data_IF_919760399028
#
_entry.id   IF_919760399028
#
_cell.length_a   1.000
_cell.length_b   1.000
_cell.length_c   1.000
_cell.angle_alpha   90.00
_cell.angle_beta   90.00
_cell.angle_gamma   90.00
#
_symmetry.space_group_name_H-M   'P 1'
#
loop_
_entity.id
_entity.type
_entity.pdbx_description
1 polymer ?
#
# COMPACT_ATOMS: atom_id res chain seq x y z
N UNK A 1 -28.86 -26.72 59.52
CA UNK A 1 -28.48 -28.23 59.23
C UNK A 1 -28.06 -27.86 57.50
N UNK A 2 -26.87 -28.30 57.32
CA UNK A 2 -26.24 -28.56 55.90
C UNK A 2 -26.08 -27.19 55.08
N UNK A 3 -24.72 -26.77 54.88
CA UNK A 3 -23.53 -27.23 55.12
C UNK A 3 -22.99 -27.99 53.77
N UNK A 4 -22.34 -27.95 52.59
CA UNK A 4 -21.71 -28.37 51.62
C UNK A 4 -21.98 -28.22 50.20
N UNK A 5 -21.74 -27.81 49.25
CA UNK A 5 -21.40 -28.21 47.94
C UNK A 5 -20.22 -27.30 47.87
N UNK A 6 -19.18 -27.09 47.70
CA UNK A 6 -17.89 -26.67 47.27
C UNK A 6 -17.89 -27.19 46.28
N UNK A 7 -17.32 -26.97 45.03
CA UNK A 7 -16.50 -26.32 43.74
C UNK A 7 -16.38 -25.84 42.20
N UNK A 8 -15.62 -25.26 42.31
CA UNK A 8 -14.90 -25.01 41.45
C UNK A 8 -15.58 -24.90 39.69
N UNK A 9 -15.04 -23.47 39.30
CA UNK A 9 -14.38 -23.66 38.34
C UNK A 9 -14.47 -21.76 37.54
N UNK A 10 -13.48 -21.32 38.33
CA UNK A 10 -12.62 -19.74 38.29
C UNK A 10 -12.41 -20.18 36.79
N UNK A 11 -13.08 -20.19 35.45
CA UNK A 11 -12.58 -20.56 34.01
C UNK A 11 -12.05 -19.23 33.23
N UNK A 12 -11.10 -18.27 34.11
CA UNK A 12 -10.53 -17.34 33.72
C UNK A 12 -9.98 -17.74 31.89
N UNK A 13 -10.58 -17.79 30.87
CA UNK A 13 -9.96 -17.46 29.88
C UNK A 13 -8.35 -16.95 29.51
N UNK A 14 -7.27 -17.44 30.15
CA UNK A 14 -6.41 -17.42 30.17
C UNK A 14 -5.61 -16.87 28.54
N UNK A 15 -6.01 -15.49 28.64
CA UNK A 15 -5.31 -14.69 27.27
C UNK A 15 -3.92 -14.23 28.10
N UNK A 16 -2.86 -15.52 27.67
CA UNK A 16 -1.54 -15.10 27.87
C UNK A 16 -1.00 -13.73 27.90
N UNK A 17 -0.70 -12.92 28.93
CA UNK A 17 -0.34 -11.71 28.50
C UNK A 17 1.38 -12.16 28.67
N UNK A 18 2.13 -11.69 27.33
CA UNK A 18 3.65 -11.85 26.92
C UNK A 18 4.06 -11.47 28.33
N UNK A 19 5.19 -11.86 28.88
CA UNK A 19 5.88 -11.74 30.07
C UNK A 19 6.53 -10.11 29.96
N UNK A 20 6.52 -9.44 30.61
CA UNK A 20 6.26 -7.86 30.73
C UNK A 20 7.99 -7.25 30.12
N UNK A 21 8.61 -8.01 30.38
CA UNK A 21 10.23 -8.14 29.73
C UNK A 21 10.77 -7.35 28.74
N UNK A 22 9.29 -7.48 27.46
CA UNK A 22 9.97 -7.52 26.19
C UNK A 22 9.20 -6.28 25.15
N UNK A 23 8.44 -6.05 26.15
CA UNK A 23 7.55 -4.63 26.01
C UNK A 23 7.77 -3.38 25.42
N UNK A 24 8.04 -2.97 24.09
CA UNK A 24 9.03 -1.97 23.73
C UNK A 24 7.59 -1.02 24.26
N UNK A 25 8.31 0.20 24.98
CA UNK A 25 7.40 1.28 25.48
C UNK A 25 7.56 2.56 24.81
N UNK A 26 8.76 2.63 23.79
CA UNK A 26 8.74 4.14 22.90
C UNK A 26 7.63 3.49 21.17
N UNK A 27 6.82 4.76 21.45
CA UNK A 27 6.16 4.74 20.43
C UNK A 27 6.68 4.80 19.02
N UNK A 28 7.66 5.36 19.06
CA UNK A 28 8.76 5.74 17.63
C UNK A 28 9.44 5.19 17.19
N UNK A 29 9.74 4.45 18.16
CA UNK A 29 10.42 2.58 17.70
C UNK A 29 8.92 1.91 17.12
N UNK A 30 7.61 1.67 17.76
CA UNK A 30 6.79 0.93 17.47
C UNK A 30 6.57 1.12 15.97
N UNK A 31 6.21 1.85 15.89
CA UNK A 31 5.63 2.74 14.52
C UNK A 31 6.86 2.60 13.55
N UNK A 32 8.00 2.41 13.67
CA UNK A 32 9.24 2.30 12.67
C UNK A 32 8.94 0.82 12.66
N UNK A 33 8.97 0.17 13.50
CA UNK A 33 9.00 -1.76 13.04
C UNK A 33 8.25 -1.95 12.59
N UNK A 34 6.45 -1.08 12.76
CA UNK A 34 5.26 -1.58 12.08
C UNK A 34 5.51 -0.86 10.66
N UNK A 35 6.19 0.10 10.50
CA UNK A 35 5.98 0.22 9.03
C UNK A 35 7.09 -0.49 7.77
N UNK A 36 7.99 -0.68 8.81
CA UNK A 36 8.97 -1.75 8.45
C UNK A 36 8.91 -3.10 7.80
N UNK A 37 7.98 -3.77 8.76
CA UNK A 37 7.25 -4.87 8.55
C UNK A 37 5.93 -4.90 7.30
N UNK A 38 5.61 -3.63 7.61
CA UNK A 38 4.05 -3.53 6.75
C UNK A 38 4.69 -3.45 5.06
N UNK A 39 5.51 -2.50 4.89
CA UNK A 39 6.35 -2.16 4.01
C UNK A 39 7.24 -3.84 3.33
N UNK A 40 7.81 -4.48 4.17
CA UNK A 40 8.46 -5.77 4.18
C UNK A 40 7.20 -5.99 3.10
N UNK A 41 5.70 -6.85 3.41
CA UNK A 41 5.21 -7.72 3.41
C UNK A 41 4.67 -7.22 2.24
N UNK A 42 4.34 -5.65 1.95
CA UNK A 42 3.30 -5.24 0.88
C UNK A 42 5.05 -5.65 -0.49
N UNK A 43 6.01 -5.53 -0.26
CA UNK A 43 7.04 -5.22 -1.05
C UNK A 43 7.32 -6.92 -1.36
N UNK A 44 7.45 -7.68 -0.65
CA UNK A 44 7.30 -9.18 -0.73
C UNK A 44 6.65 -9.61 -1.61
N UNK A 45 5.06 -9.17 -1.27
CA UNK A 45 4.25 -9.91 -2.72
C UNK A 45 4.46 -9.20 -3.54
N UNK A 46 4.41 -8.20 -3.69
CA UNK A 46 4.46 -6.77 -4.89
C UNK A 46 5.55 -7.51 -5.46
N UNK A 47 6.69 -7.38 -5.37
CA UNK A 47 8.10 -8.06 -6.03
C UNK A 47 8.42 -9.34 -6.31
N UNK A 48 7.54 -10.25 -5.59
CA UNK A 48 7.61 -11.80 -5.95
C UNK A 48 6.18 -12.58 -7.38
N UNK A 49 5.24 -11.32 -7.31
CA UNK A 49 4.51 -11.80 -8.53
C UNK A 49 5.01 -11.29 -9.60
N UNK A 50 6.01 -10.16 -9.47
CA UNK A 50 7.05 -9.44 -10.63
C UNK A 50 8.05 -10.52 -11.28
N UNK A 51 8.34 -10.94 -10.26
CA UNK A 51 9.61 -11.89 -10.72
C UNK A 51 9.09 -13.13 -10.92
N UNK A 52 7.76 -13.86 -10.83
CA UNK A 52 6.82 -14.92 -10.75
C UNK A 52 6.48 -14.34 -12.23
N UNK A 53 6.15 -13.85 -12.74
CA UNK A 53 5.51 -13.79 -14.14
C UNK A 53 6.94 -13.50 -15.20
N UNK A 54 7.79 -12.56 -14.49
CA UNK A 54 9.25 -12.07 -15.63
C UNK A 54 9.70 -13.43 -15.68
N UNK A 55 10.60 -14.37 -14.48
CA UNK A 55 11.17 -15.08 -14.97
C UNK A 55 10.69 -16.68 -15.34
N UNK A 56 9.17 -16.41 -15.30
CA UNK A 56 8.32 -17.52 -15.59
C UNK A 56 7.70 -17.45 -17.38
N UNK A 57 8.32 -15.98 -18.14
CA UNK A 57 7.96 -15.76 -19.48
C UNK A 57 6.55 -15.90 -19.47
N UNK A 58 5.76 -15.27 -18.42
CA UNK A 58 4.06 -15.19 -18.82
C UNK A 58 3.42 -16.62 -18.34
N UNK A 59 4.56 -17.56 -18.07
CA UNK A 59 3.26 -19.16 -17.78
C UNK A 59 2.67 -19.11 -16.35
N UNK A 60 3.36 -18.28 -15.39
CA UNK A 60 3.10 -18.43 -14.07
C UNK A 60 1.86 -16.96 -13.64
N UNK A 61 1.84 -16.12 -14.83
CA UNK A 61 0.76 -15.23 -14.66
C UNK A 61 0.85 -14.06 -15.94
N UNK A 62 0.33 -13.31 -15.62
CA UNK A 62 -0.01 -11.92 -16.60
C UNK A 62 0.05 -10.40 -16.02
N UNK A 63 -0.23 -9.70 -16.48
CA UNK A 63 -0.19 -8.44 -16.17
C UNK A 63 -1.10 -8.38 -15.01
N UNK A 64 -2.35 -8.85 -15.09
CA UNK A 64 -3.48 -8.96 -13.69
C UNK A 64 -3.33 -9.19 -12.81
N UNK A 65 -2.17 -10.29 -12.66
CA UNK A 65 -1.64 -11.10 -11.65
C UNK A 65 -0.41 -10.38 -10.68
N UNK A 66 0.17 -9.48 -11.85
CA UNK A 66 0.77 -8.69 -10.63
C UNK A 66 0.18 -7.25 -10.72
N UNK A 67 -0.97 -6.40 -10.52
CA UNK A 67 -1.76 -5.74 -9.58
C UNK A 67 -2.55 -6.76 -8.99
N UNK A 68 -2.90 -7.77 -9.39
CA UNK A 68 -3.89 -8.47 -7.74
C UNK A 68 -2.44 -8.71 -6.71
N UNK A 69 -1.39 -9.22 -7.00
CA UNK A 69 -0.83 -9.68 -5.99
C UNK A 69 0.14 -8.30 -5.35
N UNK A 70 -0.05 -6.89 -5.56
CA UNK A 70 0.45 -5.61 -5.37
C UNK A 70 -0.94 -5.31 -4.11
N UNK A 71 -2.32 -5.01 -4.93
CA UNK A 71 -3.75 -5.02 -4.57
C UNK A 71 -3.71 -5.58 -2.61
N UNK A 72 -3.26 -7.08 -3.04
CA UNK A 72 -3.87 -8.05 -1.98
C UNK A 72 -2.29 -7.86 -0.82
N UNK A 73 -1.17 -7.63 -1.42
CA UNK A 73 -0.03 -7.16 -0.69
C UNK A 73 -0.16 -5.92 0.17
N UNK A 74 -0.35 -5.15 0.03
CA UNK A 74 -0.93 -3.96 0.55
C UNK A 74 -2.19 -3.98 1.48
N UNK A 75 -3.27 -4.63 0.87
CA UNK A 75 -4.64 -4.89 2.18
C UNK A 75 -3.39 -5.59 3.48
N UNK A 76 -2.55 -6.87 3.28
CA UNK A 76 -1.19 -7.64 3.98
C UNK A 76 -1.07 -6.68 4.96
N UNK A 77 -0.21 -5.71 4.30
CA UNK A 77 0.64 -4.60 5.00
C UNK A 77 -0.46 -3.97 5.95
N UNK A 78 -1.45 -3.77 5.32
CA UNK A 78 -2.01 -2.67 6.42
C UNK A 78 -2.98 -3.53 7.63
N UNK A 79 -3.52 -4.50 7.44
CA UNK A 79 -3.54 -5.62 8.39
C UNK A 79 -2.39 -5.75 9.27
N UNK A 80 -0.94 -5.96 8.99
CA UNK A 80 -0.14 -5.61 9.80
C UNK A 80 -0.01 -4.75 10.60
N UNK A 81 0.04 -3.58 10.18
CA UNK A 81 0.58 -2.05 11.29
C UNK A 81 -0.73 -1.62 10.87
N UNK A 82 -1.58 -1.52 10.60
CA UNK A 82 -2.80 -0.64 10.67
C UNK A 82 -2.73 -0.20 12.29
N UNK A 83 -3.24 -0.89 13.01
CA UNK A 83 -3.65 -0.32 14.45
C UNK A 83 -2.49 0.37 15.31
N UNK A 84 -1.07 -0.17 14.58
CA UNK A 84 0.21 0.63 15.49
C UNK A 84 0.80 1.90 14.76
N UNK A 85 0.71 2.28 13.70
CA UNK A 85 1.79 3.35 13.13
C UNK A 85 0.24 3.63 11.76
N UNK A 86 -0.66 3.49 11.86
CA UNK A 86 -1.69 3.64 10.65
C UNK A 86 -1.12 3.15 9.43
N UNK A 87 0.26 2.13 9.22
CA UNK A 87 0.25 1.59 7.85
C UNK A 87 0.12 2.37 6.68
N UNK A 88 1.08 3.22 6.93
CA UNK A 88 1.03 4.44 5.96
C UNK A 88 2.26 3.20 4.75
N UNK A 89 3.11 2.72 4.94
CA UNK A 89 3.59 1.86 3.81
C UNK A 89 4.06 2.68 2.29
N UNK A 90 4.18 4.13 2.99
CA UNK A 90 4.58 5.02 1.51
C UNK A 90 4.79 6.25 1.97
N UNK A 91 6.38 7.02 1.52
CA UNK A 91 6.37 7.98 1.49
C UNK A 91 5.64 9.57 1.87
N UNK A 92 4.96 9.19 0.46
CA UNK A 92 4.24 10.24 0.19
C UNK A 92 2.37 10.15 0.72
N UNK A 93 2.17 9.06 1.08
CA UNK A 93 1.05 8.94 2.46
C UNK A 93 1.44 9.81 3.69
N UNK A 94 2.82 9.68 4.07
CA UNK A 94 2.92 10.01 5.81
C UNK A 94 3.58 11.62 5.00
N UNK A 95 3.84 11.87 4.02
CA UNK A 95 4.13 13.44 3.23
C UNK A 95 2.58 14.17 3.76
N UNK A 96 1.68 13.23 3.02
CA UNK A 96 0.45 14.17 2.84
C UNK A 96 -0.56 13.63 4.13
N UNK A 97 0.13 12.62 5.34
CA UNK A 97 -0.59 13.30 6.41
C UNK A 97 -0.05 14.03 7.37
N UNK A 98 0.99 14.41 7.04
CA UNK A 98 1.99 15.47 7.66
C UNK A 98 1.16 16.94 7.29
N UNK A 99 0.84 17.03 6.02
CA UNK A 99 0.23 18.22 5.50
C UNK A 99 -1.44 18.11 6.26
N UNK A 100 -1.88 17.24 6.60
CA UNK A 100 -2.85 17.10 7.36
C UNK A 100 -2.84 17.29 8.48
N UNK A 101 -2.14 17.95 8.97
CA UNK A 101 -1.59 17.51 10.42
C UNK A 101 -2.00 15.93 11.10
N UNK A 102 -2.00 15.66 10.17
CA UNK A 102 -2.00 13.78 10.83
C UNK A 102 -1.50 12.72 11.35
N UNK A 103 0.13 13.38 10.87
CA UNK A 103 0.97 13.18 11.20
C UNK A 103 2.06 13.99 11.84
N UNK A 104 2.79 13.70 12.89
CA UNK A 104 3.92 14.91 13.10
C UNK A 104 5.13 14.98 12.41
N UNK A 105 5.53 16.48 12.06
CA UNK A 105 6.53 16.30 11.11
C UNK A 105 8.00 15.77 11.17
N UNK A 106 8.12 15.72 12.47
CA UNK A 106 9.51 14.93 13.62
C UNK A 106 9.06 13.45 12.93
N UNK A 107 8.06 13.00 12.74
CA UNK A 107 7.65 11.38 12.74
C UNK A 107 8.10 10.97 10.98
N UNK A 108 7.98 12.22 10.21
CA UNK A 108 7.84 12.06 8.76
C UNK A 108 9.30 11.10 8.38
N UNK A 109 10.79 11.50 9.07
CA UNK A 109 11.50 11.02 8.45
C UNK A 109 12.13 9.82 9.34
N UNK A 110 11.07 9.19 9.63
CA UNK A 110 11.27 7.90 11.01
C UNK A 110 10.20 6.76 10.25
N UNK A 111 9.39 7.24 9.40
CA UNK A 111 8.58 6.66 8.65
C UNK A 111 9.25 6.09 7.40
N UNK A 112 9.76 7.39 6.29
CA UNK A 112 10.41 7.13 5.22
C UNK A 112 11.51 6.05 5.28
N UNK A 113 12.33 6.28 6.69
CA UNK A 113 13.23 5.14 6.97
C UNK A 113 13.27 3.78 7.20
N UNK A 114 12.49 3.98 7.62
CA UNK A 114 11.49 2.48 8.36
C UNK A 114 10.96 1.97 6.72
N UNK A 115 10.06 2.33 6.35
CA UNK A 115 9.48 2.13 4.80
C UNK A 115 10.71 2.03 3.77
N UNK A 116 11.83 2.96 3.58
CA UNK A 116 13.17 2.31 2.88
C UNK A 116 13.21 0.81 3.06
N UNK A 117 13.94 0.86 4.28
CA UNK A 117 14.09 0.05 4.86
C UNK A 117 13.72 -1.56 4.72
N UNK A 118 12.17 -1.63 5.15
CA UNK A 118 11.61 -2.81 4.94
C UNK A 118 11.38 -3.03 3.43
N UNK A 119 11.44 -2.22 2.76
CA UNK A 119 11.55 -2.32 1.11
C UNK A 119 12.28 -2.62 0.21
N UNK A 120 13.61 -2.38 0.95
CA UNK A 120 15.11 -2.65 0.50
C UNK A 120 15.27 -4.24 1.25
N UNK A 121 14.97 -4.31 2.24
CA UNK A 121 14.85 -5.76 2.63
C UNK A 121 13.90 -6.92 1.90
N UNK A 122 12.68 -6.90 1.28
CA UNK A 122 11.61 -7.41 0.84
C UNK A 122 12.71 -7.70 -0.53
N UNK A 123 13.28 -6.87 -1.40
CA UNK A 123 14.05 -6.85 -2.64
C UNK A 123 15.12 -8.27 -2.28
N UNK A 124 15.81 -7.68 -1.42
CA UNK A 124 16.78 -8.92 -1.25
C UNK A 124 15.97 -10.10 -0.71
N UNK A 125 15.21 -10.20 -0.13
CA UNK A 125 14.43 -11.31 0.44
C UNK A 125 13.99 -11.86 -1.17
N UNK A 126 13.30 -11.48 -2.09
CA UNK A 126 12.67 -11.98 -3.32
C UNK A 126 13.83 -12.33 -4.12
N UNK A 127 15.06 -11.84 -4.10
CA UNK A 127 16.23 -12.13 -4.97
C UNK A 127 16.85 -13.18 -4.46
N UNK A 128 16.85 -13.76 -3.52
CA UNK A 128 17.48 -14.90 -2.94
C UNK A 128 15.94 -15.70 -3.36
N UNK A 129 14.94 -15.84 -3.14
CA UNK A 129 13.95 -16.99 -3.81
C UNK A 129 13.93 -17.24 -4.73
N UNK A 130 14.16 -15.57 -6.26
CA UNK A 130 14.20 -16.24 -7.53
C UNK A 130 15.67 -16.68 -7.72
N UNK A 131 16.75 -16.33 -7.15
CA UNK A 131 18.23 -16.38 -8.10
C UNK A 131 18.33 -17.35 -9.01
N UNK A 132 18.23 -18.39 -8.55
CA UNK A 132 18.16 -19.43 -9.83
C UNK A 132 17.45 -19.12 -10.97
N UNK A 133 15.86 -18.71 -10.82
CA UNK A 133 15.17 -18.77 -11.79
C UNK A 133 15.24 -17.27 -12.65
N UNK A 134 15.99 -16.32 -11.89
CA UNK A 134 16.62 -15.47 -12.95
C UNK A 134 18.21 -15.24 -13.38
N UNK A 135 18.47 -15.86 -12.92
CA UNK A 135 20.18 -16.82 -13.58
C UNK A 135 19.71 -17.74 -15.13
N UNK A 136 18.53 -18.05 -15.09
CA UNK A 136 18.24 -19.37 -15.86
C UNK A 136 17.54 -18.04 -17.27
N UNK A 137 16.68 -17.22 -16.50
CA UNK A 137 16.19 -16.03 -17.56
C UNK A 137 16.99 -15.38 -17.97
N UNK A 138 18.30 -14.87 -17.35
CA UNK A 138 18.87 -14.38 -18.20
C UNK A 138 20.49 -15.02 -18.89
N UNK A 139 20.57 -16.16 -18.81
CA UNK A 139 21.58 -17.13 -19.23
C UNK A 139 20.85 -17.73 -20.20
N UNK A 140 19.36 -17.64 -20.35
CA UNK A 140 19.20 -17.82 -22.01
C UNK A 140 19.08 -16.52 -22.89
N UNK A 141 19.07 -15.74 -22.39
CA UNK A 141 18.51 -14.41 -23.21
C UNK A 141 19.96 -13.28 -23.59
N UNK A 142 20.94 -13.59 -22.36
CA UNK A 142 22.43 -12.96 -22.65
C UNK A 142 23.39 -13.05 -21.75
N UNK A 143 24.67 -13.56 -21.41
CA UNK A 143 25.46 -14.13 -20.41
C UNK A 143 26.15 -12.65 -19.79
N UNK A 144 25.46 -11.55 -19.93
CA UNK A 144 26.20 -10.47 -19.18
C UNK A 144 24.69 -10.27 -18.05
N UNK A 145 25.45 -10.41 -17.06
CA UNK A 145 23.88 -10.00 -15.98
C UNK A 145 23.53 -8.71 -16.20
N UNK A 146 24.08 -7.52 -17.00
CA UNK A 146 23.15 -5.95 -17.65
C UNK A 146 24.31 -6.14 -19.47
N UNK A 147 23.68 -5.81 -20.47
CA UNK A 147 22.77 -5.28 -20.41
C UNK A 147 21.82 -5.29 -21.46
N UNK A 148 20.32 -6.32 -21.25
CA UNK A 148 19.63 -6.62 -22.40
C UNK A 148 18.27 -5.31 -21.77
N UNK A 149 17.26 -5.00 -22.47
CA UNK A 149 16.32 -4.55 -21.62
C UNK A 149 15.99 -5.11 -20.34
N UNK A 150 15.74 -3.93 -18.97
CA UNK A 150 16.24 -4.71 -17.90
C UNK A 150 14.98 -5.61 -17.40
N UNK A 151 15.45 -6.68 -16.60
CA UNK A 151 14.24 -7.78 -16.36
C UNK A 151 12.94 -6.62 -15.50
N UNK A 152 12.27 -7.13 -15.24
CA UNK A 152 11.03 -6.42 -14.84
C UNK A 152 10.73 -6.48 -13.33
N UNK A 153 11.90 -7.10 -12.65
CA UNK A 153 12.49 -6.61 -11.39
C UNK A 153 13.15 -5.08 -11.17
N UNK A 154 13.44 -4.60 -12.53
CA UNK A 154 13.72 -3.49 -12.51
C UNK A 154 12.92 -2.27 -11.87
N UNK A 155 13.33 -1.07 -11.33
CA UNK A 155 11.78 -0.19 -10.81
C UNK A 155 11.16 0.21 -12.51
N UNK A 156 10.02 0.82 -12.14
CA UNK A 156 9.28 0.71 -13.30
C UNK A 156 9.71 2.04 -14.39
N UNK A 157 10.16 1.46 -15.14
CA UNK A 157 10.52 2.83 -16.41
C UNK A 157 9.64 2.67 -17.40
N UNK A 158 9.37 3.93 -18.09
CA UNK A 158 8.16 4.48 -18.87
C UNK A 158 8.60 3.57 -20.44
N UNK A 159 7.37 2.47 -21.01
CA UNK A 159 7.78 2.09 -22.08
C UNK A 159 7.69 3.12 -23.06
N UNK A 160 8.69 2.08 -24.10
CA UNK A 160 8.88 3.34 -25.19
C UNK A 160 7.39 4.25 -26.34
N UNK A 161 6.22 3.69 -25.73
CA UNK A 161 5.39 3.92 -26.31
C UNK A 161 4.76 5.10 -25.86
N UNK A 162 5.51 5.35 -24.46
CA UNK A 162 5.11 6.45 -23.56
C UNK A 162 5.63 7.51 -23.50
N UNK A 163 5.50 9.45 -23.77
CA UNK A 163 6.67 10.25 -23.52
C UNK A 163 6.38 9.91 -22.28
N UNK A 164 7.99 10.80 -21.63
CA UNK A 164 8.30 11.31 -20.27
C UNK A 164 7.34 11.21 -19.32
N UNK A 165 7.15 12.74 -19.94
CA UNK A 165 5.95 13.96 -19.52
C UNK A 165 4.47 12.86 -19.00
N UNK A 166 4.23 12.36 -20.39
CA UNK A 166 3.21 11.31 -19.64
C UNK A 166 3.10 10.58 -18.80
N UNK A 167 4.32 9.63 -18.44
CA UNK A 167 4.39 8.69 -17.68
C UNK A 167 4.40 9.55 -16.50
N UNK A 168 5.21 10.74 -16.09
CA UNK A 168 5.32 11.60 -15.35
C UNK A 168 4.21 11.31 -14.37
N UNK A 169 2.99 12.37 -15.66
CA UNK A 169 2.07 13.12 -15.51
C UNK A 169 1.03 11.55 -14.66
N UNK A 170 1.12 10.67 -15.38
CA UNK A 170 0.32 9.32 -14.80
C UNK A 170 0.40 8.96 -13.20
N UNK A 171 1.62 9.24 -12.65
CA UNK A 171 2.17 9.13 -11.62
C UNK A 171 1.96 10.23 -10.36
N UNK A 172 2.04 11.75 -10.79
CA UNK A 172 1.28 12.42 -10.10
C UNK A 172 -0.16 12.29 -10.30
N UNK A 173 -0.63 12.03 -11.05
CA UNK A 173 -2.55 11.88 -11.05
C UNK A 173 -2.86 10.63 -10.25
N UNK A 174 -1.76 9.34 -10.56
CA UNK A 174 -2.23 7.86 -9.94
C UNK A 174 -2.17 8.50 -8.31
N UNK A 175 -0.98 9.15 -8.03
CA UNK A 175 -1.25 9.54 -6.54
C UNK A 175 -1.99 10.19 -5.59
N UNK A 176 -2.14 11.13 -6.88
CA UNK A 176 -3.33 12.31 -6.43
C UNK A 176 -4.85 11.63 -6.16
N UNK A 177 -5.00 10.48 -6.97
CA UNK A 177 -6.89 9.37 -7.21
C UNK A 177 -6.02 8.36 -5.86
N UNK A 178 -4.71 8.06 -5.70
CA UNK A 178 -4.91 7.12 -4.41
C UNK A 178 -5.02 7.85 -3.20
N UNK A 179 -4.67 8.88 -2.87
CA UNK A 179 -4.54 9.67 -1.68
C UNK A 179 -5.88 10.22 -1.32
N UNK A 180 -6.69 11.12 -2.64
CA UNK A 180 -8.07 11.58 -2.71
C UNK A 180 -9.10 9.99 -2.06
N UNK A 181 -8.96 8.90 -2.53
CA UNK A 181 -9.61 7.67 -2.48
C UNK A 181 -9.30 7.00 -0.92
N UNK A 182 -8.06 7.57 -0.39
CA UNK A 182 -7.47 6.67 0.57
C UNK A 182 -8.27 7.63 2.03
N UNK A 183 -8.63 8.56 1.52
CA UNK A 183 -8.96 9.90 2.85
C UNK A 183 -10.69 9.47 2.40
N UNK A 184 -11.17 9.15 1.59
CA UNK A 184 -12.53 9.13 1.74
C UNK A 184 -12.88 7.70 2.20
N UNK A 185 -12.28 7.05 2.35
CA UNK A 185 -12.25 5.98 3.05
C UNK A 185 -12.41 5.92 4.55
N UNK A 186 -11.76 6.61 4.64
CA UNK A 186 -10.98 6.57 5.80
C UNK A 186 -12.04 7.91 6.68
N UNK A 187 -12.87 8.72 6.38
CA UNK A 187 -13.60 9.86 6.31
C UNK A 187 -14.76 9.46 6.53
N UNK A 188 -14.73 9.46 8.19
CA UNK A 188 -15.94 8.82 8.94
C UNK A 188 -17.48 9.94 9.04
N UNK A 189 -16.88 10.99 8.36
CA UNK A 189 -18.15 12.24 7.63
C UNK A 189 -18.99 11.87 6.50
N UNK A 190 -18.36 11.29 6.10
CA UNK A 190 -18.84 10.48 4.37
C UNK A 190 -19.23 9.16 4.43
N UNK A 191 -18.79 7.87 3.14
CA UNK A 191 -19.39 6.91 3.67
C UNK A 191 -17.58 5.90 3.78
N UNK A 192 -17.40 5.86 5.00
CA UNK A 192 -16.02 5.27 5.65
C UNK A 192 -15.98 3.35 4.94
N UNK A 193 -15.09 3.03 5.15
CA UNK A 193 -14.63 1.71 5.00
C UNK A 193 -15.49 1.07 6.04
N UNK A 194 -16.30 0.15 5.61
CA UNK A 194 -16.72 -0.79 7.06
C UNK A 194 -15.79 -1.28 8.00
N UNK A 195 -16.22 -1.40 9.34
CA UNK A 195 -14.86 -1.65 10.55
C UNK A 195 -14.46 -3.47 10.24
N UNK A 196 -13.36 -3.15 10.36
CA UNK A 196 -12.53 -4.43 9.62
C UNK A 196 -12.16 -5.14 8.33
N UNK A 197 -12.92 -4.11 7.29
CA UNK A 197 -12.64 -4.42 5.47
C UNK A 197 -11.91 -3.28 5.52
N UNK A 198 -11.29 -2.25 5.92
CA UNK A 198 -9.94 -1.25 5.90
C UNK A 198 -9.20 -1.77 4.98
N UNK A 199 -8.28 -2.87 5.48
CA UNK A 199 -7.30 -3.36 4.57
C UNK A 199 -7.90 -3.97 3.12
N UNK A 200 -8.44 -4.73 3.49
CA UNK A 200 -9.18 -5.01 1.78
C UNK A 200 -9.22 -3.53 0.44
N UNK A 201 -10.26 -2.83 1.39
CA UNK A 201 -10.61 -1.78 0.31
C UNK A 201 -10.01 -0.82 -0.01
N UNK A 202 -8.28 -0.98 0.90
CA UNK A 202 -7.24 -0.06 0.07
C UNK A 202 -6.58 -1.05 -0.37
N UNK A 203 -6.55 -2.35 -0.56
CA UNK A 203 -5.92 -3.13 -0.99
C UNK A 203 -6.55 -3.25 -2.65
N UNK A 204 -7.53 -3.27 -2.48
CA UNK A 204 -8.79 -2.70 -4.14
C UNK A 204 -8.47 -1.88 -4.41
N UNK A 205 -8.53 -0.83 -3.64
CA UNK A 205 -7.67 0.44 -4.19
C UNK A 205 -6.87 0.54 -5.27
N UNK A 206 -5.49 0.08 -4.26
CA UNK A 206 -3.96 -0.19 -5.41
C UNK A 206 -4.35 -0.93 -6.49
N UNK A 207 -5.18 -2.21 -6.57
CA UNK A 207 -5.90 -2.90 -7.23
C UNK A 207 -6.14 -2.15 -8.84
N UNK A 208 -7.20 -1.35 -8.75
CA UNK A 208 -7.72 -0.76 -9.48
C UNK A 208 -6.71 0.35 -10.14
N UNK A 209 -5.95 1.15 -9.30
CA UNK A 209 -5.14 2.09 -9.69
C UNK A 209 -4.38 1.07 -10.62
N UNK A 210 -3.53 -0.10 -10.44
CA UNK A 210 -2.86 -0.59 -11.18
C UNK A 210 -3.20 -1.07 -12.53
N UNK A 211 -4.40 -1.51 -12.52
CA UNK A 211 -5.35 -1.76 -13.86
C UNK A 211 -5.64 -0.73 -14.62
N UNK A 212 -6.06 0.25 -14.17
CA UNK A 212 -6.44 1.23 -15.02
C UNK A 212 -5.28 2.43 -15.52
N UNK A 213 -4.16 2.46 -14.77
CA UNK A 213 -3.41 3.33 -14.58
C UNK A 213 -1.44 3.12 -14.90
N UNK A 214 -0.98 1.56 -14.64
CA UNK A 214 -0.27 0.91 -14.75
C UNK A 214 1.04 1.06 -15.61
N UNK A 215 -0.20 0.82 -17.09
CA UNK A 215 1.06 0.47 -18.37
C UNK A 215 1.11 1.58 -18.88
N UNK A 216 1.45 2.45 -18.16
CA UNK A 216 2.39 4.23 -18.87
C UNK A 216 3.66 4.01 -17.71
N UNK A 217 3.35 3.19 -17.04
CA UNK A 217 4.66 3.37 -15.76
C UNK A 217 4.87 2.27 -14.32
N UNK A 218 4.32 1.63 -14.37
CA UNK A 218 4.17 0.85 -13.41
C UNK A 218 3.48 0.87 -12.22
N UNK A 219 2.50 2.07 -11.78
CA UNK A 219 1.87 2.67 -11.11
C UNK A 219 2.77 2.90 -10.32
N UNK A 220 3.90 3.55 -9.94
CA UNK A 220 4.89 3.96 -8.82
C UNK A 220 4.62 5.03 -7.79
N UNK A 221 3.34 5.07 -7.67
CA UNK A 221 2.77 6.03 -6.47
C UNK A 221 3.19 6.13 -5.04
N UNK A 222 4.51 5.70 -5.04
CA UNK A 222 5.09 5.42 -3.74
C UNK A 222 6.47 5.50 -3.88
N UNK A 223 7.16 6.33 -3.40
CA UNK A 223 8.37 6.15 -3.42
C UNK A 223 9.49 5.17 -2.38
N UNK A 224 8.70 5.03 -1.57
CA UNK A 224 9.40 3.53 -0.60
C UNK A 224 9.48 2.45 -1.59
N UNK A 225 8.54 2.66 -3.04
CA UNK A 225 8.41 1.39 -3.33
C UNK A 225 9.61 1.11 -4.17
N UNK A 226 9.79 2.07 -5.02
CA UNK A 226 10.59 2.62 -6.14
C UNK A 226 12.53 2.66 -5.89
N UNK A 227 12.98 3.48 -5.00
CA UNK A 227 14.19 3.69 -4.47
C UNK A 227 14.61 2.72 -3.77
N UNK A 228 14.10 2.14 -2.86
CA UNK A 228 14.82 1.32 -1.89
C UNK A 228 15.12 -0.07 -3.06
N UNK A 229 14.27 -0.89 -3.81
CA UNK A 229 14.68 -2.14 -4.71
C UNK A 229 15.60 -1.66 -6.11
N UNK A 230 15.57 -0.34 -6.13
CA UNK A 230 16.21 0.21 -7.26
C UNK A 230 18.09 0.40 -6.67
N UNK A 231 18.14 0.91 -5.37
CA UNK A 231 19.65 1.05 -4.57
C UNK A 231 19.90 -0.79 -4.03
N UNK A 232 19.09 -1.51 -4.51
CA UNK A 232 19.25 -2.75 -4.05
C UNK A 232 19.60 -3.31 -5.64
N UNK A 233 19.25 -3.06 -6.37
CA UNK A 233 19.62 -3.80 -7.25
C UNK A 233 20.92 -3.63 -8.00
N UNK A 234 21.27 -2.32 -8.04
CA UNK A 234 22.31 -1.67 -8.31
C UNK A 234 24.11 -2.05 -7.64
N UNK A 235 23.57 -2.65 -5.99
CA UNK A 235 24.22 -3.30 -5.42
C UNK A 235 24.34 -4.84 -5.42
N UNK A 236 23.03 -5.48 -6.15
CA UNK A 236 23.21 -6.64 -6.43
C UNK A 236 23.77 -7.24 -7.66
N UNK A 237 24.09 -6.34 -8.58
CA UNK A 237 25.12 -6.50 -9.91
C UNK A 237 24.74 -5.98 -11.52
N UNK A 238 23.57 -5.38 -11.46
CA UNK A 238 22.73 -4.36 -12.15
C UNK A 238 23.77 -2.54 -12.31
N UNK A 239 24.79 -2.51 -10.91
CA UNK A 239 25.46 -1.48 -11.40
C UNK A 239 24.86 -0.25 -11.51
N UNK A 240 25.28 1.09 -11.53
CA UNK A 240 24.44 2.48 -11.54
C UNK A 240 23.89 2.55 -12.57
N UNK A 241 23.39 1.66 -13.90
CA UNK A 241 22.52 1.82 -14.82
C UNK A 241 21.19 1.75 -14.37
N UNK A 242 20.81 1.31 -13.57
CA UNK A 242 19.45 1.39 -12.97
C UNK A 242 18.94 2.67 -12.38
N UNK A 243 20.22 3.62 -12.17
CA UNK A 243 19.63 4.97 -12.05
C UNK A 243 19.67 5.77 -13.15
N UNK A 244 20.34 5.38 -14.80
CA UNK A 244 20.74 6.03 -16.16
C UNK A 244 19.46 5.76 -16.68
N UNK A 245 19.02 4.59 -16.79
CA UNK A 245 17.67 3.73 -17.38
C UNK A 245 16.22 4.57 -17.42
N UNK A 246 15.56 5.03 -18.50
CA UNK A 246 14.55 5.61 -19.15
C UNK A 246 14.74 7.67 -18.65
N UNK A 247 16.23 8.23 -19.27
CA UNK A 247 16.36 9.30 -19.69
C UNK A 247 16.41 9.57 -17.55
N UNK A 248 17.80 8.55 -16.99
CA UNK A 248 17.53 9.17 -15.64
C UNK A 248 16.22 9.35 -14.71
N UNK A 249 15.23 8.06 -15.56
CA UNK A 249 14.08 8.31 -14.60
C UNK A 249 14.02 7.93 -13.14
N UNK A 250 14.64 7.93 -12.27
CA UNK A 250 14.95 7.14 -10.97
C UNK A 250 14.47 8.60 -10.25
N UNK A 251 14.52 9.75 -10.23
CA UNK A 251 13.89 10.83 -9.44
C UNK A 251 12.39 11.05 -9.68
N UNK A 252 11.76 10.41 -11.16
CA UNK A 252 10.29 10.61 -11.28
C UNK A 252 9.66 10.01 -10.17
N UNK A 253 10.07 8.74 -9.89
CA UNK A 253 8.87 7.65 -8.88
C UNK A 253 8.96 8.65 -7.55
N UNK A 254 9.72 9.71 -7.67
CA UNK A 254 10.20 10.41 -5.59
C UNK A 254 9.30 11.56 -6.10
N UNK A 255 9.40 12.10 -6.89
CA UNK A 255 8.66 13.73 -7.13
C UNK A 255 7.42 13.55 -7.22
N UNK A 256 7.35 12.93 -8.38
CA UNK A 256 5.48 12.91 -8.91
C UNK A 256 4.41 12.63 -7.50
N UNK A 257 4.74 11.73 -6.96
CA UNK A 257 4.20 11.55 -5.74
C UNK A 257 3.59 12.55 -5.32
N UNK A 258 4.70 13.25 -4.31
CA UNK A 258 4.80 14.07 -3.74
C UNK A 258 3.85 15.51 -4.44
N UNK A 259 4.17 15.63 -5.61
CA UNK A 259 3.61 16.53 -6.40
C UNK A 259 2.16 16.17 -6.18
N UNK A 260 1.63 15.12 -6.27
CA UNK A 260 0.37 14.42 -6.38
C UNK A 260 -0.10 14.62 -5.35
N UNK A 261 0.50 14.42 -3.81
CA UNK A 261 -0.38 14.62 -2.68
C UNK A 261 -0.36 16.05 -2.01
N UNK A 262 -0.10 17.00 -2.60
CA UNK A 262 0.06 18.96 -2.92
C UNK A 262 -1.10 18.70 -3.96
N UNK A 263 -1.69 18.25 -4.60
CA UNK A 263 -2.97 18.17 -5.47
C UNK A 263 -3.92 18.34 -5.04
N UNK A 264 -4.22 17.49 -3.82
CA UNK A 264 -5.30 16.66 -3.41
C UNK A 264 -5.63 17.97 -1.84
N UNK A 265 -3.99 18.44 -1.72
CA UNK A 265 -4.51 19.60 -0.71
C UNK A 265 -5.13 20.77 -1.05
N UNK A 266 -4.47 21.42 -2.47
CA UNK A 266 -5.01 22.27 -3.21
C UNK A 266 -6.67 22.04 -3.28
N UNK A 267 -7.22 20.98 -3.30
CA UNK A 267 -8.84 20.46 -4.16
C UNK A 267 -9.44 20.57 -2.64
N UNK A 268 -8.93 20.34 -1.56
CA UNK A 268 -9.97 19.57 -0.28
C UNK A 268 -9.37 20.05 0.46
N UNK A 269 -8.63 21.32 1.20
CA UNK A 269 -7.43 21.37 2.62
C UNK A 269 -8.42 20.75 3.60
N UNK A 270 -7.29 19.94 4.18
CA UNK A 270 -7.95 19.06 5.37
C UNK A 270 -9.53 18.76 5.47
N UNK A 271 -10.02 18.50 4.69
CA UNK A 271 -11.22 17.90 4.78
C UNK A 271 -11.85 17.61 3.19
N UNK A 272 -12.43 16.81 3.26
CA UNK A 272 -12.96 16.55 2.16
C UNK A 272 -14.53 16.70 2.78
N UNK A 273 -15.03 16.99 3.21
CA UNK A 273 -16.37 17.15 4.01
C UNK A 273 -16.47 18.71 3.29
N UNK A 274 -15.94 19.74 3.18
CA UNK A 274 -16.23 21.20 1.63
C UNK A 274 -16.58 20.62 0.20
N UNK A 275 -15.58 19.35 0.06
CA UNK A 275 -15.57 19.16 -1.97
C UNK A 275 -17.08 18.15 -1.91
N UNK A 276 -17.31 17.22 -0.73
CA UNK A 276 -18.54 16.29 -0.90
C UNK A 276 -19.34 16.25 -0.20
N UNK A 277 -19.34 17.34 0.49
CA UNK A 277 -21.14 17.60 1.08
C UNK A 277 -22.07 18.45 0.28
N UNK A 278 -22.30 17.88 -0.80
CA UNK A 278 -23.98 17.54 -0.75
C UNK A 278 -24.39 18.37 0.54
N UNK A 279 -25.00 19.39 0.41
CA UNK A 279 -25.73 20.53 1.67
C UNK A 279 -27.30 19.54 1.16
N UNK A 280 -27.23 18.57 2.06
CA UNK A 280 -28.66 17.81 2.02
C UNK A 280 -29.14 17.54 3.35
N UNK A 281 -29.91 18.72 4.02
CA UNK A 281 -31.21 18.63 4.38
C UNK A 281 -31.52 17.45 4.82
N UNK A 282 -32.10 18.37 5.66
CA UNK A 282 -32.61 17.15 6.94
C UNK A 282 -33.36 15.61 6.28
N UNK A 283 -33.29 14.22 5.88
CA UNK A 283 -34.25 13.81 5.72
C UNK A 283 -34.97 13.21 6.75
N UNK A 284 -36.26 13.37 7.06
CA UNK A 284 -37.35 12.53 7.77
C UNK A 284 -36.84 10.87 8.08
N UNK A 285 -36.37 10.58 9.31
CA UNK A 285 -36.68 8.73 9.12
C UNK A 285 -37.75 8.40 8.54
N UNK A 286 -37.87 7.23 7.28
CA UNK A 286 -38.82 6.72 7.32
C UNK A 286 -39.40 6.08 8.88
N UNK A 287 -40.62 6.45 9.02
CA UNK A 287 -41.09 6.03 9.67
C UNK A 287 -41.67 4.50 9.89
N UNK A 288 -41.48 3.70 10.88
CA UNK A 288 -41.74 2.03 10.72
C UNK A 288 -42.84 1.32 10.50
N UNK A 289 -43.43 2.03 9.54
CA UNK A 289 -44.76 1.06 9.49
C UNK A 289 -45.49 0.57 8.19
N UNK A 290 -44.38 0.61 7.35
CA UNK A 290 -44.67 -0.56 6.25
C UNK A 290 -45.21 -1.79 6.27
N UNK A 291 -45.35 -2.19 7.79
CA UNK A 291 -46.05 -3.24 7.78
C UNK A 291 -47.36 -3.69 8.93
N UNK A 292 -48.43 -2.68 8.61
CA UNK A 292 -49.51 -3.08 8.92
C UNK A 292 -50.35 -3.58 8.16
N UNK A 293 -51.02 -4.67 8.66
CA UNK A 293 -52.42 -5.49 8.06
C UNK A 293 -53.24 -4.67 7.29
N UNK A 294 -53.47 -4.67 5.76
CA UNK A 294 -54.90 -4.30 5.26
C UNK A 294 -55.87 -4.42 6.00
N UNK A 295 -56.90 -3.60 6.20
CA UNK A 295 -58.12 -3.31 6.72
C UNK A 295 -58.70 -3.43 5.04
N UNK A 296 -59.25 -4.74 5.07
CA UNK A 296 -60.43 -5.03 4.17
C UNK A 296 -61.58 -3.72 4.56
N UNK A 297 -62.18 -3.31 4.02
CA UNK A 297 -63.47 -2.44 4.00
C UNK A 297 -64.80 -3.13 4.79
N UNK A 298 -65.30 -2.12 5.22
CA UNK A 298 -66.68 -2.53 5.42
C UNK A 298 -67.89 -2.00 4.48
N UNK A 299 -68.69 -2.75 3.86
CA UNK A 299 -70.46 -2.58 3.18
C UNK A 299 -70.64 -4.00 2.20
#
# INVERSE_FOLDING_TARGET
MKDTLNSGKDGQAGGGRMPFAFRIRNECFRSALAETLSTYVMMTFGLGTVAQVVTGDGLFGRYLSINLGFGLGVAMGVHIAGKVSGAHMNAAVSFTMCLFGRLAWRMFPVYVAAQMLGSFMAAGTVFSLYYDAMLNYCGATSPSLAPGPPLGSSPPTPPPTCPYLGASWTRCWGTAMLLLCLMALSDQRNQPAQAGSEPLAVGLLVLLLGVSMGSNSGYAINPSRDLPPRIFTALAGWGPEVFRAGQNWWWVPLLAPLIGSLCVMGAGGGDLAPLIAVRGAASPRPSPDLWGPAQGGGA
#
